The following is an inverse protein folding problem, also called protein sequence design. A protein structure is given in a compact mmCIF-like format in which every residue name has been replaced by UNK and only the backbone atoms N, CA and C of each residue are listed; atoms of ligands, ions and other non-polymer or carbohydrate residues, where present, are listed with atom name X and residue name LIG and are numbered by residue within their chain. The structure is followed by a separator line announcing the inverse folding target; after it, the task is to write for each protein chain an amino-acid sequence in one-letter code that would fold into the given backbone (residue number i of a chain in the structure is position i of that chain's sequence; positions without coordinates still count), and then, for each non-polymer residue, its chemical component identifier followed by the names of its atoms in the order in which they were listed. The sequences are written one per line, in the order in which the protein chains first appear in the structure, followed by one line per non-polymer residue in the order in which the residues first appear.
data_IF_983436215413
#
_entry.id   IF_983436215413
#
_cell.length_a   1.000
_cell.length_b   1.000
_cell.length_c   1.000
_cell.angle_alpha   90.00
_cell.angle_beta   90.00
_cell.angle_gamma   90.00
#
_symmetry.space_group_name_H-M   'P 1'
#
loop_
_entity.id
_entity.type
_entity.pdbx_description
1 polymer ?
#
# COMPACT_ATOMS: atom_id res chain seq x y z
N UNK A 1 -45.74 3.44 59.50
CA UNK A 1 -45.79 4.64 59.84
C UNK A 1 -44.21 4.78 59.57
N UNK A 2 -44.16 6.30 58.60
CA UNK A 2 -42.85 7.01 58.72
C UNK A 2 -41.27 6.76 58.32
N UNK A 3 -41.74 6.69 56.97
CA UNK A 3 -39.38 6.97 56.76
C UNK A 3 -38.55 7.97 57.24
N UNK A 4 -37.43 7.93 57.60
CA UNK A 4 -36.62 9.10 58.51
C UNK A 4 -36.29 9.61 56.76
N UNK A 5 -36.18 11.04 57.17
CA UNK A 5 -35.53 11.85 56.22
C UNK A 5 -34.56 12.45 55.93
N UNK A 6 -33.91 12.44 54.42
CA UNK A 6 -32.80 12.68 54.14
C UNK A 6 -32.45 14.67 55.05
N UNK A 7 -31.55 14.97 55.30
CA UNK A 7 -31.01 16.40 55.23
C UNK A 7 -29.89 16.43 56.43
N UNK A 8 -28.87 17.47 55.70
CA UNK A 8 -27.71 18.74 56.68
C UNK A 8 -26.60 17.53 56.77
N UNK A 9 -25.73 17.46 55.94
CA UNK A 9 -24.27 18.96 55.47
C UNK A 9 -23.91 18.51 57.06
N UNK A 10 -22.76 18.66 57.70
CA UNK A 10 -21.61 19.73 57.94
C UNK A 10 -20.61 18.85 57.44
N UNK A 11 -19.39 19.12 56.67
CA UNK A 11 -17.72 18.80 56.20
C UNK A 11 -17.15 19.57 57.52
N UNK A 12 -16.54 19.47 57.93
CA UNK A 12 -15.08 20.01 58.52
C UNK A 12 -14.08 19.05 59.01
N UNK A 13 -12.86 19.10 58.67
CA UNK A 13 -11.63 18.72 59.30
C UNK A 13 -11.10 17.03 58.30
N UNK A 14 -10.69 17.62 57.54
CA UNK A 14 -9.09 17.64 56.85
C UNK A 14 -8.43 16.93 58.07
N UNK A 15 -7.90 15.62 57.34
CA UNK A 15 -6.63 14.89 57.12
C UNK A 15 -6.22 14.60 56.12
N UNK A 16 -4.41 15.28 56.52
CA UNK A 16 -3.68 15.33 55.62
C UNK A 16 -3.16 13.63 55.71
N UNK A 17 -3.77 13.03 55.26
CA UNK A 17 -3.33 11.42 54.70
C UNK A 17 -1.80 11.76 53.71
N UNK A 18 -1.29 11.55 54.86
CA UNK A 18 -0.33 11.52 53.63
C UNK A 18 -0.13 10.54 52.15
N UNK A 19 -0.49 11.37 50.99
CA UNK A 19 -0.16 10.24 50.23
C UNK A 19 0.97 8.99 50.15
N UNK A 20 -0.08 7.73 50.36
CA UNK A 20 0.84 6.20 50.32
C UNK A 20 0.94 6.63 49.02
N UNK A 21 1.66 7.29 48.61
CA UNK A 21 3.44 6.75 48.00
C UNK A 21 3.10 5.31 48.16
N UNK A 22 2.17 4.42 47.54
CA UNK A 22 2.30 2.92 47.35
C UNK A 22 3.64 3.56 46.31
N UNK A 23 5.04 3.24 47.12
CA UNK A 23 6.01 2.16 46.74
C UNK A 23 5.18 1.31 45.20
N UNK A 24 4.95 2.21 44.44
CA UNK A 24 4.28 1.32 43.22
C UNK A 24 5.95 0.47 42.97
N UNK A 25 5.97 -0.84 43.53
CA UNK A 25 6.29 -1.82 43.40
C UNK A 25 6.56 -2.18 41.63
N UNK A 26 7.64 -1.16 40.87
CA UNK A 26 8.33 -1.61 39.83
C UNK A 26 8.42 -3.05 40.12
N UNK A 27 7.54 -3.86 40.09
CA UNK A 27 7.84 -5.41 39.75
C UNK A 27 8.91 -5.47 39.02
N UNK A 28 9.76 -5.65 39.53
CA UNK A 28 10.71 -6.29 38.17
C UNK A 28 10.26 -7.66 37.36
N UNK A 29 9.02 -7.38 37.08
CA UNK A 29 8.27 -7.68 35.54
C UNK A 29 10.02 -6.71 34.71
N UNK A 30 11.03 -7.46 34.40
CA UNK A 30 12.20 -7.16 33.75
C UNK A 30 10.91 -7.86 32.72
N UNK A 31 11.38 -6.86 31.17
CA UNK A 31 10.61 -7.60 29.82
C UNK A 31 11.61 -8.93 29.94
N UNK A 32 10.97 -10.36 29.92
CA UNK A 32 11.87 -11.39 30.47
C UNK A 32 12.17 -11.64 28.74
N UNK A 33 12.48 -11.14 28.08
CA UNK A 33 13.51 -10.69 26.64
C UNK A 33 15.10 -11.33 26.94
N UNK A 34 16.20 -11.33 28.13
CA UNK A 34 16.52 -11.78 27.83
C UNK A 34 16.64 -13.38 28.62
N UNK A 35 15.41 -13.97 28.96
CA UNK A 35 15.35 -15.31 28.97
C UNK A 35 13.77 -16.06 28.06
N UNK A 36 13.43 -15.05 27.39
CA UNK A 36 12.16 -15.46 25.96
C UNK A 36 12.42 -16.14 25.18
N UNK A 37 12.93 -17.52 25.61
CA UNK A 37 13.40 -18.39 24.44
C UNK A 37 12.35 -17.98 23.11
N UNK A 38 12.71 -17.24 22.67
CA UNK A 38 12.23 -17.08 21.21
C UNK A 38 11.57 -18.56 20.98
N UNK A 39 10.39 -19.09 20.61
CA UNK A 39 9.83 -19.68 19.84
C UNK A 39 9.88 -20.43 18.83
N UNK A 40 9.89 -21.91 18.39
CA UNK A 40 9.57 -22.00 16.54
C UNK A 40 9.03 -21.20 16.57
N UNK A 41 8.07 -20.91 16.47
CA UNK A 41 6.89 -20.02 15.96
C UNK A 41 7.46 -18.55 15.71
N UNK A 42 7.86 -17.67 16.81
CA UNK A 42 8.23 -16.49 16.60
C UNK A 42 9.53 -16.10 15.90
N UNK A 43 10.08 -17.47 15.51
CA UNK A 43 11.21 -17.05 14.43
C UNK A 43 10.52 -17.28 12.75
N UNK A 44 9.49 -17.65 12.87
CA UNK A 44 8.84 -18.54 11.88
C UNK A 44 8.08 -16.89 11.13
N UNK A 45 7.54 -16.48 12.67
CA UNK A 45 6.87 -15.38 11.87
C UNK A 45 7.37 -14.11 11.52
N UNK A 46 8.86 -14.08 12.52
CA UNK A 46 9.76 -13.13 11.89
C UNK A 46 10.56 -13.48 10.18
N UNK A 47 10.46 -14.56 10.05
CA UNK A 47 10.67 -15.29 8.71
C UNK A 47 9.91 -14.75 7.56
N UNK A 48 8.83 -14.85 7.93
CA UNK A 48 7.71 -14.75 6.92
C UNK A 48 7.51 -13.40 6.79
N UNK A 49 7.60 -12.47 8.03
CA UNK A 49 7.73 -10.74 7.69
C UNK A 49 8.95 -10.62 6.73
N UNK A 50 10.16 -10.64 7.20
CA UNK A 50 11.31 -10.85 6.72
C UNK A 50 10.98 -11.22 5.27
N UNK A 51 10.62 -12.11 5.06
CA UNK A 51 10.34 -12.45 3.33
C UNK A 51 9.38 -11.33 2.37
N UNK A 52 7.97 -11.17 3.42
CA UNK A 52 7.58 -9.65 2.40
C UNK A 52 7.76 -8.46 2.53
N UNK A 53 9.02 -8.26 3.56
CA UNK A 53 9.60 -7.18 3.22
C UNK A 53 10.77 -6.92 2.00
N UNK A 54 11.49 -7.88 1.50
CA UNK A 54 12.03 -8.66 0.57
C UNK A 54 11.38 -8.40 -0.59
N UNK A 55 10.18 -9.05 -0.84
CA UNK A 55 9.26 -8.92 -1.72
C UNK A 55 8.30 -7.51 -2.20
N UNK A 56 8.55 -6.43 -1.34
CA UNK A 56 8.05 -5.20 -1.32
C UNK A 56 9.51 -4.48 -1.88
N UNK A 57 10.36 -5.09 -1.59
CA UNK A 57 11.97 -4.04 -1.45
C UNK A 57 12.01 -4.40 -3.25
N UNK A 58 12.26 -5.66 -3.80
CA UNK A 58 12.37 -6.42 -5.23
C UNK A 58 11.47 -5.85 -6.03
N UNK A 59 9.76 -5.43 -5.71
CA UNK A 59 9.15 -4.05 -6.55
C UNK A 59 9.74 -3.13 -6.86
N UNK A 60 9.87 -2.53 -5.69
CA UNK A 60 10.70 -0.97 -6.04
C UNK A 60 11.96 -1.13 -6.57
N UNK A 61 13.05 -2.22 -6.70
CA UNK A 61 13.77 -2.31 -7.18
C UNK A 61 13.54 -2.79 -9.32
N UNK A 62 12.25 -3.83 -9.25
CA UNK A 62 12.12 -3.58 -10.60
C UNK A 62 11.32 -2.22 -11.19
N UNK A 63 10.32 -1.79 -10.08
CA UNK A 63 9.82 -0.52 -11.05
C UNK A 63 11.26 1.16 -10.94
N UNK A 64 12.33 0.84 -10.08
CA UNK A 64 13.55 1.60 -10.56
C UNK A 64 14.29 1.40 -12.03
N UNK A 65 14.31 -0.14 -12.36
CA UNK A 65 14.84 -0.79 -13.60
C UNK A 65 13.47 -0.18 -14.85
N UNK A 66 12.53 -0.30 -14.89
CA UNK A 66 11.38 0.56 -15.36
C UNK A 66 11.66 1.55 -16.01
N UNK A 67 12.38 2.67 -15.12
CA UNK A 67 13.26 4.40 -15.31
C UNK A 67 13.94 4.31 -15.91
N UNK A 68 15.32 2.88 -15.73
CA UNK A 68 16.57 3.64 -16.59
C UNK A 68 16.87 3.00 -18.28
N UNK A 69 15.62 2.26 -17.94
CA UNK A 69 15.02 1.19 -19.43
C UNK A 69 14.47 2.37 -20.27
N UNK A 70 13.69 3.11 -19.81
CA UNK A 70 13.37 4.66 -20.70
C UNK A 70 14.08 5.51 -20.78
N UNK A 71 14.93 5.94 -20.10
CA UNK A 71 15.86 7.13 -20.27
C UNK A 71 16.82 6.91 -21.23
N UNK A 72 17.26 5.57 -21.26
CA UNK A 72 18.25 4.85 -22.19
C UNK A 72 17.55 5.13 -23.59
N UNK A 73 16.11 5.03 -24.36
CA UNK A 73 15.69 5.41 -25.28
C UNK A 73 15.48 6.58 -25.66
N UNK A 74 16.04 7.74 -24.97
CA UNK A 74 16.45 8.90 -25.67
C UNK A 74 17.65 9.25 -26.42
N UNK A 75 17.55 9.32 -27.67
CA UNK A 75 18.45 9.89 -28.41
C UNK A 75 19.12 11.06 -27.93
N UNK A 76 20.21 11.51 -27.49
CA UNK A 76 20.35 12.80 -27.37
C UNK A 76 20.29 13.77 -28.28
N UNK A 77 18.84 14.38 -28.52
CA UNK A 77 18.60 16.05 -29.09
C UNK A 77 19.61 16.76 -28.23
N UNK A 78 20.43 17.23 -29.16
CA UNK A 78 20.85 18.61 -28.99
C UNK A 78 19.88 20.18 -28.31
N UNK A 79 20.57 20.39 -27.64
CA UNK A 79 20.01 22.05 -27.26
C UNK A 79 19.13 23.06 -27.96
N UNK A 80 17.92 23.34 -27.75
CA UNK A 80 17.07 24.62 -28.73
C UNK A 80 16.75 25.49 -27.83
N UNK A 81 17.41 26.40 -27.94
CA UNK A 81 17.77 27.91 -27.71
C UNK A 81 16.03 28.40 -27.31
N UNK A 82 16.06 29.16 -26.07
CA UNK A 82 14.94 29.71 -26.22
C UNK A 82 13.13 29.09 -25.81
N UNK A 83 12.74 29.61 -24.55
CA UNK A 83 11.00 29.11 -24.70
C UNK A 83 10.21 30.10 -25.43
N UNK A 84 9.30 29.39 -26.72
CA UNK A 84 8.58 29.93 -26.96
C UNK A 84 6.67 29.81 -26.21
N UNK A 85 5.99 30.32 -25.44
CA UNK A 85 5.29 30.62 -24.61
C UNK A 85 3.93 29.24 -24.73
N UNK A 86 3.78 29.62 -26.63
CA UNK A 86 3.00 27.94 -27.34
C UNK A 86 3.49 26.65 -27.21
N UNK A 87 4.91 25.87 -26.85
CA UNK A 87 5.03 25.19 -26.87
C UNK A 87 4.65 24.17 -25.68
N UNK A 88 4.44 24.88 -24.65
CA UNK A 88 4.24 24.04 -23.49
C UNK A 88 2.72 23.86 -22.94
N UNK A 89 1.56 24.38 -24.09
CA UNK A 89 0.63 23.11 -24.29
C UNK A 89 0.41 21.79 -25.31
N UNK A 90 1.54 21.91 -26.08
CA UNK A 90 1.69 21.07 -26.85
C UNK A 90 2.01 19.77 -25.75
N UNK A 91 2.85 19.82 -25.27
CA UNK A 91 3.46 18.35 -24.07
C UNK A 91 2.05 18.16 -23.48
N UNK A 92 1.10 19.07 -23.02
CA UNK A 92 -0.18 18.17 -22.32
C UNK A 92 -1.24 17.48 -23.02
N UNK A 93 -1.18 17.71 -24.29
CA UNK A 93 -2.08 17.32 -25.36
C UNK A 93 -1.80 16.01 -26.05
N UNK A 94 -0.81 15.36 -25.73
CA UNK A 94 -1.08 13.91 -26.50
C UNK A 94 -2.05 13.25 -25.50
N UNK A 95 -2.85 13.40 -26.09
CA UNK A 95 -4.51 12.86 -25.36
C UNK A 95 -4.16 11.45 -25.97
N UNK A 96 -3.36 10.54 -25.18
CA UNK A 96 -3.02 8.78 -25.13
C UNK A 96 -4.61 8.74 -25.60
N UNK A 97 -4.69 8.18 -26.87
CA UNK A 97 -5.88 7.33 -27.55
C UNK A 97 -5.82 6.05 -27.18
N UNK A 98 -5.84 5.96 -26.31
CA UNK A 98 -5.87 4.46 -25.35
C UNK A 98 -7.58 4.46 -25.13
N UNK A 99 -7.78 3.35 -25.51
CA UNK A 99 -9.29 3.10 -25.31
C UNK A 99 -9.60 3.15 -23.79
N UNK A 100 -9.32 3.23 -23.03
CA UNK A 100 -9.10 3.18 -21.54
C UNK A 100 -8.24 4.46 -20.90
N UNK A 101 -8.79 4.93 -19.49
CA UNK A 101 -7.95 6.27 -19.25
C UNK A 101 -8.24 5.47 -17.26
N UNK A 102 -7.03 6.23 -16.98
CA UNK A 102 -6.79 6.07 -15.35
C UNK A 102 -6.84 7.33 -14.59
N UNK A 103 -8.02 8.14 -14.27
CA UNK A 103 -8.01 9.22 -13.85
C UNK A 103 -7.21 9.62 -12.46
N UNK A 104 -6.71 10.29 -12.02
CA UNK A 104 -5.77 10.82 -11.18
C UNK A 104 -6.75 11.43 -9.36
N UNK A 105 -6.58 10.76 -8.23
CA UNK A 105 -7.27 11.06 -7.10
C UNK A 105 -7.57 12.75 -6.69
N UNK A 106 -8.35 12.85 -6.17
CA UNK A 106 -8.23 14.85 -5.93
C UNK A 106 -6.90 15.15 -5.29
N UNK A 107 -5.84 14.09 -4.70
CA UNK A 107 -4.73 14.69 -4.33
C UNK A 107 -3.83 14.71 -5.75
N UNK A 108 -4.25 14.48 -6.87
CA UNK A 108 -3.39 14.11 -7.95
C UNK A 108 -2.54 12.97 -8.30
N UNK A 109 -2.58 12.40 -6.84
CA UNK A 109 -1.78 11.00 -6.91
C UNK A 109 -2.77 9.58 -7.82
N UNK A 110 -1.87 9.00 -8.36
CA UNK A 110 -2.22 7.75 -8.74
C UNK A 110 -3.01 7.14 -7.94
N UNK A 111 -3.97 6.36 -8.92
CA UNK A 111 -5.17 5.31 -7.87
C UNK A 111 -4.96 4.23 -7.67
N UNK A 112 -3.37 3.78 -7.24
CA UNK A 112 -2.93 2.64 -7.45
C UNK A 112 -2.58 2.13 -5.77
N UNK A 113 -3.55 0.79 -5.34
CA UNK A 113 -3.59 0.49 -3.95
C UNK A 113 -2.93 -0.63 -3.42
N UNK A 114 -2.52 -1.11 -2.77
CA UNK A 114 -1.97 -2.53 -2.43
C UNK A 114 -2.81 -2.69 -1.09
N UNK A 115 -3.30 -4.24 -0.86
CA UNK A 115 -3.92 -4.16 0.40
C UNK A 115 -3.49 -5.86 0.07
N UNK A 116 -3.07 -6.58 1.69
CA UNK A 116 -3.50 -8.22 2.05
C UNK A 116 -4.52 -8.43 2.33
N UNK A 117 -4.74 -10.32 2.40
CA UNK A 117 -5.85 -10.71 2.70
C UNK A 117 -5.74 -11.72 3.18
N UNK A 118 -6.48 -12.45 3.37
CA UNK A 118 -6.39 -14.06 4.07
C UNK A 118 -5.22 -13.84 5.23
N UNK A 119 -5.73 -13.02 6.45
CA UNK A 119 -4.39 -13.34 7.45
C UNK A 119 -3.15 -12.48 6.77
N UNK A 120 -2.98 -11.80 5.88
CA UNK A 120 -1.32 -11.44 4.93
C UNK A 120 -0.77 -11.85 4.55
N UNK A 121 -1.28 -13.34 4.19
CA UNK A 121 -0.61 -13.91 2.95
C UNK A 121 -1.17 -14.23 1.56
N UNK A 122 -2.49 -13.00 1.12
CA UNK A 122 -2.51 -13.09 -0.12
C UNK A 122 -2.41 -11.58 0.02
N UNK A 123 -1.34 -10.90 -1.12
CA UNK A 123 -1.01 -9.83 -1.31
C UNK A 123 -1.76 -9.36 -2.61
N UNK A 124 -1.96 -8.41 -2.78
CA UNK A 124 -3.09 -7.95 -3.89
C UNK A 124 -2.66 -6.34 -4.12
N UNK A 125 -2.61 -5.67 -5.44
CA UNK A 125 -2.40 -4.54 -5.93
C UNK A 125 -3.64 -3.69 -6.66
N UNK A 126 -4.22 -3.14 -6.32
CA UNK A 126 -5.86 -2.45 -6.71
C UNK A 126 -5.38 -1.51 -7.53
N UNK A 127 -5.91 -1.47 -8.77
CA UNK A 127 -6.01 0.02 -9.81
C UNK A 127 -7.61 0.20 -9.69
N UNK A 128 -7.11 1.59 -9.39
CA UNK A 128 -9.06 1.79 -9.26
C UNK A 128 -9.49 3.60 -10.28
N UNK A 129 -10.65 3.66 -10.40
CA UNK A 129 -10.90 5.27 -11.01
C UNK A 129 -10.58 4.98 -12.87
N UNK A 130 -10.75 4.15 -13.54
CA UNK A 130 -10.75 3.68 -15.00
C UNK A 130 -11.66 3.85 -15.11
N UNK A 131 -11.49 4.22 -16.47
CA UNK A 131 -12.64 4.32 -17.46
C UNK A 131 -12.16 3.98 -18.45
N UNK A 132 -13.46 3.34 -19.63
CA UNK A 132 -13.22 2.94 -21.07
C UNK A 132 -13.11 1.54 -21.13
N UNK A 133 -12.03 1.04 -21.71
CA UNK A 133 -12.18 -0.76 -21.77
C UNK A 133 -11.15 -1.29 -20.76
N UNK A 134 -11.65 -2.59 -19.83
CA UNK A 134 -10.79 -3.14 -18.66
C UNK A 134 -9.94 -4.03 -18.83
N UNK A 135 -10.63 -4.72 -19.95
CA UNK A 135 -9.45 -5.92 -20.66
C UNK A 135 -8.16 -5.49 -21.00
N UNK A 136 -7.88 -4.44 -22.21
CA UNK A 136 -7.29 -3.45 -22.56
C UNK A 136 -6.17 -2.97 -22.08
N UNK A 137 -6.73 -2.71 -20.48
CA UNK A 137 -5.81 -2.10 -19.28
C UNK A 137 -5.07 -3.01 -18.55
N UNK A 138 -5.79 -4.39 -18.36
CA UNK A 138 -5.31 -5.67 -17.75
C UNK A 138 -4.35 -6.33 -18.55
N UNK A 139 -4.58 -6.54 -19.92
CA UNK A 139 -3.42 -6.98 -20.96
C UNK A 139 -2.11 -5.83 -21.14
N UNK A 140 -2.59 -4.61 -20.87
CA UNK A 140 -1.23 -4.16 -21.10
C UNK A 140 -0.43 -4.31 -19.76
N UNK A 141 -0.95 -4.28 -18.61
CA UNK A 141 -0.35 -4.11 -17.18
C UNK A 141 0.17 -5.40 -17.07
N UNK A 142 -0.12 -6.87 -17.79
CA UNK A 142 0.09 -7.63 -18.07
C UNK A 142 1.50 -7.99 -18.62
N UNK A 143 1.12 -7.48 -19.93
CA UNK A 143 2.46 -7.41 -20.71
C UNK A 143 3.46 -5.95 -20.55
N UNK A 144 3.58 -5.28 -20.15
CA UNK A 144 4.14 -4.13 -19.24
C UNK A 144 5.44 -4.54 -18.07
N UNK A 145 4.44 -5.56 -17.32
CA UNK A 145 5.28 -5.87 -15.99
C UNK A 145 5.73 -7.52 -16.28
N UNK A 146 5.66 -8.12 -17.49
CA UNK A 146 6.15 -9.52 -18.25
C UNK A 146 5.62 -10.91 -17.36
N UNK A 147 4.34 -10.84 -16.87
CA UNK A 147 3.48 -11.51 -16.19
C UNK A 147 2.85 -12.09 -16.78
N UNK A 148 3.06 -13.86 -15.87
CA UNK A 148 2.24 -14.85 -16.73
C UNK A 148 0.59 -14.61 -16.58
N UNK A 149 0.00 -15.30 -17.37
CA UNK A 149 -1.59 -15.21 -17.44
C UNK A 149 -2.07 -15.83 -16.25
N UNK A 150 -1.53 -16.74 -15.54
CA UNK A 150 -2.23 -17.36 -14.91
C UNK A 150 -1.01 -18.27 -13.92
N UNK A 151 -1.63 -18.06 -12.37
CA UNK A 151 -0.51 -18.37 -11.28
C UNK A 151 -1.23 -19.52 -10.89
N UNK A 152 -0.10 -20.56 -10.95
CA UNK A 152 -0.29 -22.33 -10.46
C UNK A 152 -0.38 -21.65 -8.54
N UNK A 153 -1.83 -22.29 -7.83
CA UNK A 153 -1.54 -22.14 -6.50
C UNK A 153 -1.18 -23.53 -6.08
N UNK A 154 -0.46 -23.60 -4.71
CA UNK A 154 -0.32 -24.71 -4.10
C UNK A 154 -0.83 -26.07 -4.57
N UNK A 155 -2.30 -25.83 -4.32
CA UNK A 155 -3.23 -27.12 -4.54
C UNK A 155 -3.32 -26.99 -6.41
N UNK A 156 -2.52 -26.79 -7.07
CA UNK A 156 -2.22 -26.93 -8.78
C UNK A 156 -3.79 -26.20 -9.14
N UNK A 157 -4.14 -25.48 -8.54
CA UNK A 157 -5.38 -24.40 -9.33
C UNK A 157 -4.61 -23.34 -9.89
N UNK A 158 -5.20 -23.49 -11.13
CA UNK A 158 -4.88 -22.04 -11.88
C UNK A 158 -5.69 -20.77 -11.73
N UNK A 159 -5.25 -19.84 -11.45
CA UNK A 159 -5.84 -18.26 -10.94
C UNK A 159 -5.08 -17.54 -11.65
N UNK A 160 -5.73 -16.60 -12.41
CA UNK A 160 -5.39 -15.12 -13.14
C UNK A 160 -4.60 -14.07 -12.47
N UNK A 161 -3.24 -13.80 -12.88
CA UNK A 161 -2.50 -12.80 -12.21
C UNK A 161 -3.19 -11.63 -11.92
N UNK A 162 -3.52 -11.33 -13.42
CA UNK A 162 -4.52 -9.54 -13.34
C UNK A 162 -6.11 -10.24 -13.49
N UNK A 163 -6.96 -9.75 -12.43
CA UNK A 163 -8.49 -10.28 -12.69
C UNK A 163 -9.14 -8.95 -12.54
N UNK A 164 -10.08 -8.73 -13.28
CA UNK A 164 -11.24 -7.89 -13.14
C UNK A 164 -12.22 -7.86 -12.44
N UNK A 165 -12.44 -6.98 -11.30
CA UNK A 165 -13.58 -7.07 -10.72
C UNK A 165 -14.94 -6.13 -11.52
N UNK A 166 -15.47 -6.78 -11.99
CA UNK A 166 -16.35 -6.16 -13.20
C UNK A 166 -17.36 -5.07 -12.44
N UNK A 167 -17.70 -5.28 -11.17
CA UNK A 167 -19.13 -4.66 -10.03
C UNK A 167 -18.27 -3.61 -9.82
N UNK A 168 -17.19 -3.23 -9.27
CA UNK A 168 -16.60 -1.70 -9.05
C UNK A 168 -15.44 -1.43 -10.55
N UNK A 169 -15.23 -2.07 -12.20
CA UNK A 169 -14.46 -1.34 -12.85
C UNK A 169 -13.27 -1.33 -12.16
N UNK A 170 -12.73 -2.50 -11.28
CA UNK A 170 -11.02 -2.11 -10.95
C UNK A 170 -10.65 -3.45 -11.23
N UNK A 171 -9.31 -3.27 -11.87
CA UNK A 171 -7.84 -4.05 -12.05
C UNK A 171 -7.38 -4.67 -10.78
N UNK A 172 -7.26 -5.63 -10.95
CA UNK A 172 -6.84 -6.22 -9.58
C UNK A 172 -5.53 -6.99 -10.12
N UNK A 173 -4.18 -7.02 -9.51
CA UNK A 173 -3.32 -7.53 -9.75
C UNK A 173 -2.49 -8.33 -8.46
N UNK A 174 -2.09 -9.60 -8.62
CA UNK A 174 -2.11 -10.20 -7.73
C UNK A 174 -0.47 -10.27 -7.31
N UNK A 175 0.10 -9.89 -6.11
CA UNK A 175 1.14 -9.23 -5.04
C UNK A 175 1.56 -8.38 -4.79
N UNK A 176 2.92 -7.89 -4.84
CA UNK A 176 3.22 -6.49 -3.98
C UNK A 176 3.71 -6.15 -5.25
N UNK A 177 3.32 -4.86 -6.29
CA UNK A 177 3.11 -4.48 -7.47
C UNK A 177 3.01 -2.88 -7.85
N UNK A 178 3.01 -2.73 -6.61
CA UNK A 178 1.96 -1.34 -6.72
C UNK A 178 3.30 0.25 -6.98
N UNK A 179 4.82 -0.07 -6.78
CA UNK A 179 5.53 0.97 -7.48
C UNK A 179 5.77 -0.05 -8.76
N UNK A 180 5.50 -1.16 -9.45
CA UNK A 180 5.74 -0.67 -10.50
C UNK A 180 4.64 -0.84 -11.41
N UNK A 181 3.14 -0.59 -11.10
CA UNK A 181 2.81 -0.24 -11.72
C UNK A 181 2.11 1.48 -11.84
N UNK A 182 2.95 2.04 -10.75
CA UNK A 182 2.38 3.33 -10.72
C UNK A 182 3.75 3.57 -11.95
N UNK A 183 4.82 3.13 -11.75
CA UNK A 183 6.05 4.03 -12.45
C UNK A 183 5.95 3.70 -14.06
N UNK A 184 4.95 2.29 -14.47
CA UNK A 184 4.69 2.03 -15.17
C UNK A 184 2.93 3.09 -16.05
N UNK A 185 2.38 3.03 -14.82
CA UNK A 185 0.97 4.74 -15.12
C UNK A 185 1.54 6.20 -15.51
N UNK A 186 2.87 6.43 -15.02
CA UNK A 186 3.41 7.15 -14.81
C UNK A 186 4.55 7.92 -16.52
N UNK A 187 4.65 6.81 -16.63
CA UNK A 187 5.19 6.82 -18.26
C UNK A 187 4.49 6.62 -19.61
N UNK A 188 3.55 6.11 -18.76
CA UNK A 188 1.95 6.56 -20.40
C UNK A 188 1.05 7.64 -20.02
N UNK A 189 1.50 8.56 -19.10
CA UNK A 189 1.00 9.81 -18.95
C UNK A 189 -0.24 10.25 -18.17
N UNK A 190 -0.33 8.86 -17.63
CA UNK A 190 -2.03 9.12 -16.23
C UNK A 190 -1.84 9.52 -15.12
#
# INVERSE_FOLDING_TARGET
MKAPSNLLLHAFWLRPGRPLCQIRSKSHWMPREKYAKLTSLDKLHRRQKAAIRKEREFSEVRAQNMTLESETQIPMQSPPSTPSPSTIMSRLAVVSHLPFQISRTRSANLPVYESTKAGGSKHITTIRKITGDLNELADQVRKALDLEQHITDVRGRRKETVAINWTTRHVVVRGWRGPEIKKWAELNGF
#
